data_IF_679350409248
#
_entry.id   IF_679350409248
#
_cell.length_a   1.000
_cell.length_b   1.000
_cell.length_c   1.000
_cell.angle_alpha   90.00
_cell.angle_beta   90.00
_cell.angle_gamma   90.00
#
_symmetry.space_group_name_H-M   'P 1'
#
loop_
_entity.id
_entity.type
_entity.pdbx_description
1 polymer ?
#
# COMPACT_ATOMS: atom_id res chain seq x y z
N UNK A 1 0.35 13.64 -6.50
CA UNK A 1 0.94 13.26 -5.47
C UNK A 1 0.39 12.08 -4.76
N UNK A 2 0.85 10.75 -4.34
CA UNK A 2 0.00 10.20 -3.55
C UNK A 2 1.40 9.42 -2.48
N UNK A 3 0.66 8.93 -1.46
CA UNK A 3 1.36 8.40 -0.23
C UNK A 3 0.53 7.26 0.12
N UNK A 4 0.93 5.94 0.59
CA UNK A 4 0.66 4.68 0.83
C UNK A 4 1.09 3.93 2.19
N UNK A 5 0.71 3.80 3.25
CA UNK A 5 1.60 2.84 3.87
C UNK A 5 1.33 1.41 4.03
N UNK A 6 2.28 0.59 3.95
CA UNK A 6 2.22 -1.07 3.24
C UNK A 6 1.87 -1.53 4.76
N UNK A 7 1.05 -1.98 4.52
CA UNK A 7 0.55 -3.19 5.45
C UNK A 7 1.00 -4.43 5.44
N UNK A 8 0.50 -5.11 6.85
CA UNK A 8 1.33 -6.17 7.44
C UNK A 8 0.32 -7.14 6.53
N UNK A 9 -1.10 -6.78 6.63
CA UNK A 9 -2.50 -8.03 5.91
C UNK A 9 -1.69 -8.08 4.16
N UNK A 10 -1.44 -9.57 3.72
CA UNK A 10 -0.85 -10.15 2.27
C UNK A 10 -2.21 -10.28 1.59
N UNK A 11 -2.00 -10.58 0.49
CA UNK A 11 -3.09 -10.66 -0.91
C UNK A 11 -2.71 -12.66 -0.95
N UNK A 12 -3.46 -13.37 -1.28
CA UNK A 12 -3.35 -15.17 -1.71
C UNK A 12 -1.53 -14.72 -1.94
N UNK A 13 -1.05 -14.14 -3.12
CA UNK A 13 0.35 -14.15 -3.51
C UNK A 13 1.47 -13.27 -2.90
N UNK A 14 0.77 -13.35 -1.42
CA UNK A 14 1.95 -13.02 -0.40
C UNK A 14 2.11 -11.26 -0.54
N UNK A 15 1.89 -10.69 -1.41
CA UNK A 15 1.94 -9.41 -1.54
C UNK A 15 1.10 -8.42 -0.44
N UNK A 16 1.91 -7.21 0.04
CA UNK A 16 0.76 -6.66 1.22
C UNK A 16 0.36 -5.73 0.53
N UNK A 17 -1.38 -5.49 1.56
CA UNK A 17 -2.37 -4.34 1.05
C UNK A 17 -1.23 -2.78 1.45
N UNK A 18 -2.26 -2.01 0.71
CA UNK A 18 -1.71 -0.99 0.72
C UNK A 18 -3.17 0.01 1.94
N UNK A 19 -2.65 0.62 3.13
CA UNK A 19 -3.46 1.92 3.49
C UNK A 19 -3.45 2.86 2.68
N UNK A 20 -4.00 3.68 2.25
CA UNK A 20 -3.85 4.96 1.85
C UNK A 20 -5.92 5.31 1.45
N UNK A 21 -5.80 6.64 1.12
CA UNK A 21 -6.98 7.52 0.99
C UNK A 21 -7.45 7.46 -1.01
N UNK A 22 -7.11 6.33 -1.33
CA UNK A 22 -8.06 5.48 -2.60
C UNK A 22 -9.28 5.53 -3.02
N UNK A 23 -10.01 4.59 -2.45
CA UNK A 23 -11.04 4.18 -2.26
C UNK A 23 -12.09 5.16 -0.89
N UNK A 24 -13.36 4.82 -1.55
CA UNK A 24 -14.62 5.67 -0.88
C UNK A 24 -15.83 4.24 -0.66
N UNK A 25 -15.68 3.39 0.47
CA UNK A 25 -15.10 3.85 1.70
C UNK A 25 -13.61 3.14 2.44
N UNK A 26 -12.96 3.98 2.84
CA UNK A 26 -11.72 3.29 3.20
C UNK A 26 -11.38 2.08 3.45
N UNK A 27 -11.04 1.57 3.10
CA UNK A 27 -10.01 0.08 3.37
C UNK A 27 -8.75 -0.04 3.39
N UNK A 28 -7.86 -1.26 3.53
CA UNK A 28 -6.86 -1.85 2.81
C UNK A 28 -7.05 -1.92 1.51
N UNK A 29 -6.21 -1.70 0.55
CA UNK A 29 -6.06 -2.14 -0.72
C UNK A 29 -5.41 -3.24 -1.36
N UNK A 30 -5.49 -3.81 -1.90
CA UNK A 30 -4.63 -4.92 -3.20
C UNK A 30 -3.81 -3.81 -4.53
N UNK A 31 -3.56 -2.45 -4.25
CA UNK A 31 -3.42 -1.36 -5.25
C UNK A 31 -1.54 -0.78 -5.49
N UNK A 32 -0.97 -1.77 -4.44
CA UNK A 32 0.53 -1.45 -4.35
C UNK A 32 1.13 -1.20 -5.72
N UNK A 33 0.22 -2.02 -6.96
CA UNK A 33 1.37 -2.28 -8.27
C UNK A 33 0.43 -1.86 -9.06
N UNK A 34 -0.81 -0.54 -8.72
CA UNK A 34 -1.34 -0.08 -9.34
C UNK A 34 -0.75 0.99 -10.71
N UNK A 35 0.08 1.69 -9.78
CA UNK A 35 0.79 2.98 -9.49
C UNK A 35 2.39 3.05 -9.91
N UNK A 36 3.04 3.54 -10.48
CA UNK A 36 4.17 3.99 -10.63
C UNK A 36 4.81 4.37 -8.94
N UNK A 37 5.87 3.23 -8.55
CA UNK A 37 6.28 3.56 -7.04
C UNK A 37 7.71 4.91 -7.58
N UNK A 38 7.41 5.84 -6.54
CA UNK A 38 8.39 6.98 -6.47
C UNK A 38 9.30 6.31 -6.15
N UNK A 39 9.04 5.83 -4.82
CA UNK A 39 10.43 5.13 -3.95
C UNK A 39 9.36 4.93 -2.67
N UNK A 40 10.59 4.07 -1.48
CA UNK A 40 9.92 3.56 -0.94
C UNK A 40 10.79 3.68 0.49
N UNK A 41 10.29 4.37 1.49
CA UNK A 41 10.77 4.63 3.12
C UNK A 41 10.45 3.68 4.20
N UNK A 42 11.56 3.93 5.19
CA UNK A 42 11.22 2.86 6.10
C UNK A 42 12.47 3.23 7.02
N UNK A 43 11.38 3.60 8.45
CA UNK A 43 12.34 3.96 9.82
C UNK A 43 13.44 2.78 9.78
N UNK A 44 14.96 3.44 10.09
CA UNK A 44 16.36 2.46 10.35
C UNK A 44 15.80 2.09 11.70
N UNK A 45 16.55 1.26 12.08
CA UNK A 45 16.22 0.21 13.17
C UNK A 45 17.40 0.53 13.49
#
# INVERSE_FOLDING_TARGET
>A
MHIAIISDKRNKDGKPFIIHHGSDPAMEEDHLMAGKIAGHYRWKK
#
